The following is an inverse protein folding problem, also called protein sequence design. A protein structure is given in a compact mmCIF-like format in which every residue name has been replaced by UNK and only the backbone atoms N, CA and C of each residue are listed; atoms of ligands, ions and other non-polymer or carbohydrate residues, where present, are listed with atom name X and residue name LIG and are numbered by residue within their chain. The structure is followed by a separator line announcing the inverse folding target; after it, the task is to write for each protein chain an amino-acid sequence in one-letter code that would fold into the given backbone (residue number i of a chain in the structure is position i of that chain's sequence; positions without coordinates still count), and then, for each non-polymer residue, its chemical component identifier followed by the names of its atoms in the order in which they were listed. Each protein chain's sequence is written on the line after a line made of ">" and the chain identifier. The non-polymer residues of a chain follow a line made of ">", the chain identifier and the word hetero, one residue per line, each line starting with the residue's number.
data_IF_285475352524
#
_entry.id   IF_285475352524
#
_cell.length_a   1.000
_cell.length_b   1.000
_cell.length_c   1.000
_cell.angle_alpha   90.00
_cell.angle_beta   90.00
_cell.angle_gamma   90.00
#
_symmetry.space_group_name_H-M   'P 1'
#
loop_
_entity.id
_entity.type
_entity.pdbx_description
1 polymer ?
#
# COMPACT_ATOMS: atom_id res chain seq x y z
N UNK A 1 26.92 -3.77 1.42
CA UNK A 1 25.47 -4.19 1.83
C UNK A 1 24.37 -3.70 1.10
N UNK A 2 23.37 -4.70 1.16
CA UNK A 2 22.26 -4.03 0.01
C UNK A 2 21.46 -3.40 1.48
N UNK A 3 20.85 -2.51 0.90
CA UNK A 3 19.74 -1.82 2.01
C UNK A 3 18.61 -2.50 1.29
N UNK A 4 17.70 -3.03 2.73
CA UNK A 4 16.55 -4.01 2.19
C UNK A 4 15.29 -2.92 2.10
N UNK A 5 14.46 -2.92 1.25
CA UNK A 5 13.37 -1.92 1.22
C UNK A 5 12.24 -2.43 2.31
N UNK A 6 11.40 -1.59 2.83
CA UNK A 6 10.05 -1.99 3.76
C UNK A 6 9.19 -1.46 2.92
N UNK A 7 7.85 -2.44 2.98
CA UNK A 7 6.63 -2.81 2.84
C UNK A 7 5.61 -2.66 4.39
N UNK A 8 4.61 -1.75 4.02
CA UNK A 8 3.78 -1.94 5.24
C UNK A 8 2.59 -2.52 3.90
N UNK A 9 1.78 -3.76 4.49
CA UNK A 9 0.40 -3.98 3.63
C UNK A 9 -0.68 -3.76 4.78
N UNK A 10 -1.40 -2.80 4.35
CA UNK A 10 -2.80 -2.72 5.19
C UNK A 10 -3.70 -3.24 4.75
N UNK A 11 -4.42 -4.56 4.86
CA UNK A 11 -5.63 -5.64 3.91
C UNK A 11 -6.18 -6.78 5.14
N UNK A 12 -7.55 -6.54 5.35
CA UNK A 12 -8.51 -6.96 6.29
C UNK A 12 -8.73 -8.88 5.74
N UNK A 13 -8.32 -9.28 4.64
CA UNK A 13 -8.22 -10.53 4.08
C UNK A 13 -7.04 -10.83 4.92
N UNK A 14 -6.54 -11.67 5.41
CA UNK A 14 -5.49 -12.58 5.76
C UNK A 14 -4.86 -13.36 4.76
N UNK A 15 -5.44 -14.04 3.94
CA UNK A 15 -5.21 -14.89 3.15
C UNK A 15 -4.39 -14.20 2.19
N UNK A 16 -5.37 -13.05 1.19
CA UNK A 16 -4.75 -11.90 0.35
C UNK A 16 -3.62 -11.15 0.87
N UNK A 17 -3.31 -10.90 1.76
CA UNK A 17 -2.15 -9.84 3.01
C UNK A 17 -0.84 -11.35 2.72
N UNK A 18 -1.42 -12.32 3.06
CA UNK A 18 -0.17 -13.46 2.94
C UNK A 18 0.06 -13.65 1.44
N UNK A 19 -0.87 -13.78 0.72
CA UNK A 19 -0.20 -13.70 -0.77
C UNK A 19 0.57 -12.31 -1.12
N UNK A 20 0.32 -11.47 -1.04
CA UNK A 20 0.89 -9.83 -1.26
C UNK A 20 2.26 -9.85 -0.47
N UNK A 21 2.66 -10.59 0.86
CA UNK A 21 4.00 -11.11 1.59
C UNK A 21 4.37 -11.54 0.83
N UNK A 22 4.40 -12.51 0.22
CA UNK A 22 5.08 -13.19 -0.48
C UNK A 22 5.93 -12.71 -1.86
N UNK A 23 4.47 -11.98 -2.79
CA UNK A 23 4.73 -11.52 -4.05
C UNK A 23 6.09 -10.52 -4.11
N UNK A 24 5.71 -9.81 -2.46
CA UNK A 24 6.55 -8.59 -2.29
C UNK A 24 8.13 -9.21 -1.51
N UNK A 25 7.87 -10.38 -1.27
CA UNK A 25 9.51 -10.34 -0.45
C UNK A 25 9.89 -11.53 -1.56
N UNK A 26 9.89 -11.76 -2.94
CA UNK A 26 10.07 -12.40 -3.91
C UNK A 26 10.79 -10.99 -4.60
N UNK A 27 10.64 -10.02 -4.72
CA UNK A 27 11.16 -8.71 -5.11
C UNK A 27 12.16 -7.69 -4.29
N UNK A 28 12.56 -8.42 -2.76
CA UNK A 28 13.64 -8.18 -1.89
C UNK A 28 13.09 -7.42 -0.95
N UNK A 29 11.23 -7.50 -0.40
CA UNK A 29 11.07 -6.53 0.18
C UNK A 29 11.01 -7.21 1.88
N UNK A 30 11.12 -6.84 2.74
CA UNK A 30 11.17 -6.95 4.09
C UNK A 30 9.53 -6.44 4.34
N UNK A 31 8.85 -7.50 4.51
CA UNK A 31 7.17 -7.27 4.38
C UNK A 31 6.28 -7.04 6.00
N UNK A 32 5.86 -6.21 6.88
CA UNK A 32 4.83 -5.69 7.73
C UNK A 32 3.60 -6.02 7.21
N UNK A 33 2.99 -6.68 7.90
CA UNK A 33 1.26 -6.79 7.46
C UNK A 33 0.21 -6.34 8.65
N UNK A 34 -1.00 -5.42 8.23
CA UNK A 34 -1.60 -4.81 9.65
C UNK A 34 -2.90 -5.56 8.77
N UNK A 35 -4.39 -5.67 9.95
CA UNK A 35 -5.34 -6.20 9.22
C UNK A 35 -6.32 -5.56 9.46
N UNK A 36 -6.54 -4.31 9.84
CA UNK A 36 -7.11 -3.50 10.43
C UNK A 36 -6.68 -1.84 9.60
N UNK A 37 -7.70 -0.75 9.61
CA UNK A 37 -7.82 0.18 9.60
C UNK A 37 -7.32 1.10 10.44
N UNK A 38 -7.86 0.94 11.79
CA UNK A 38 -7.21 1.70 13.07
C UNK A 38 -5.99 1.37 12.98
N UNK A 39 -5.28 -0.16 13.08
CA UNK A 39 -3.83 -0.23 13.32
C UNK A 39 -3.18 0.20 12.49
N UNK A 40 -4.05 -0.01 11.55
CA UNK A 40 -2.62 0.98 10.13
C UNK A 40 -2.66 2.07 10.22
N UNK A 41 -3.58 3.11 10.47
CA UNK A 41 -3.51 4.68 10.89
C UNK A 41 -2.32 4.67 11.49
N UNK A 42 -2.68 4.02 12.95
CA UNK A 42 -1.52 4.27 14.16
C UNK A 42 -0.20 3.76 14.00
N UNK A 43 -0.07 2.87 13.41
CA UNK A 43 1.28 2.47 12.97
C UNK A 43 2.24 3.76 11.76
N UNK A 44 1.29 4.09 11.15
CA UNK A 44 2.01 5.39 10.28
C UNK A 44 1.89 6.92 10.44
N UNK A 45 1.31 6.90 11.88
CA UNK A 45 1.74 7.92 12.51
C UNK A 45 2.58 8.77 13.03
N UNK A 46 3.72 7.26 13.27
CA UNK A 46 5.12 7.87 13.51
C UNK A 46 5.78 8.32 12.35
N UNK A 47 6.33 9.19 12.86
CA UNK A 47 7.74 9.58 11.94
C UNK A 47 8.51 8.53 10.63
N UNK A 48 8.76 7.19 11.17
CA UNK A 48 9.51 6.36 10.34
C UNK A 48 8.68 5.61 9.71
N UNK A 49 8.98 5.81 8.30
CA UNK A 49 7.80 5.87 7.51
C UNK A 49 8.16 4.51 6.35
N UNK A 50 7.64 3.02 6.47
CA UNK A 50 8.27 2.22 5.49
C UNK A 50 8.47 3.23 4.05
N UNK A 51 9.35 2.27 2.94
CA UNK A 51 9.58 2.37 1.38
C UNK A 51 7.94 2.71 1.29
N UNK A 52 7.17 1.67 0.90
CA UNK A 52 6.24 1.26 0.33
C UNK A 52 4.81 1.21 1.31
N UNK A 53 3.81 1.87 1.26
CA UNK A 53 2.45 1.66 2.46
C UNK A 53 1.36 1.19 1.01
N UNK A 54 0.91 -0.20 1.15
CA UNK A 54 0.05 -0.86 0.13
C UNK A 54 -1.44 -0.79 1.15
N UNK A 55 -2.44 -0.32 0.75
CA UNK A 55 -3.66 -0.08 1.49
C UNK A 55 -4.46 -0.46 0.29
N UNK A 56 -5.38 -1.31 1.14
CA UNK A 56 -6.65 -1.59 0.86
C UNK A 56 -7.69 -0.37 0.98
N UNK A 57 -8.61 -0.04 -0.51
CA UNK A 57 -9.57 1.02 0.24
C UNK A 57 -10.38 0.86 1.10
N UNK A 58 -11.17 -0.11 1.03
CA UNK A 58 -12.10 -0.35 1.41
C UNK A 58 -11.97 -1.63 3.07
N UNK A 59 -11.30 -0.93 4.12
CA UNK A 59 -11.20 -1.64 5.28
C UNK A 59 -12.39 -1.19 6.24
N UNK A 60 -12.26 -1.98 7.09
CA UNK A 60 -13.60 -1.60 8.21
C UNK A 60 -12.95 -0.71 9.14
N UNK A 61 -13.75 0.31 9.58
CA UNK A 61 -13.53 1.51 10.54
C UNK A 61 -12.80 2.38 9.86
N UNK A 62 -11.49 2.29 9.73
CA UNK A 62 -10.85 3.22 9.66
C UNK A 62 -10.67 3.15 7.98
N UNK A 63 -10.47 3.59 7.01
CA UNK A 63 -10.52 3.38 5.52
C UNK A 63 -9.23 3.46 5.03
N UNK A 64 -8.99 2.90 3.83
CA UNK A 64 -7.89 3.28 2.88
C UNK A 64 -7.28 4.29 2.89
N UNK A 65 -8.62 5.29 2.70
CA UNK A 65 -8.73 6.70 1.75
C UNK A 65 -8.15 7.53 3.10
N UNK A 66 -9.21 7.48 4.12
CA UNK A 66 -8.69 7.86 5.59
C UNK A 66 -7.14 7.81 5.77
N UNK A 67 -6.54 7.16 5.33
CA UNK A 67 -5.36 6.71 5.72
C UNK A 67 -4.05 7.68 4.72
N UNK A 68 -5.03 7.27 3.36
CA UNK A 68 -4.27 8.13 2.26
C UNK A 68 -4.13 9.39 2.30
N UNK A 69 -5.58 10.10 2.85
CA UNK A 69 -5.44 11.55 3.00
C UNK A 69 -4.58 11.74 4.22
N UNK A 70 -4.21 11.21 5.56
CA UNK A 70 -3.33 11.62 6.31
C UNK A 70 -2.06 11.81 5.73
N UNK A 71 -1.62 10.69 4.95
CA UNK A 71 -0.58 10.87 4.69
C UNK A 71 0.09 12.03 3.31
N UNK A 72 -0.91 12.51 2.83
CA UNK A 72 -1.33 12.99 1.65
C UNK A 72 -1.16 14.75 2.22
N UNK A 73 -1.63 14.68 3.99
CA UNK A 73 -1.33 15.60 4.41
C UNK A 73 0.00 16.28 4.65
N UNK A 74 0.82 14.83 4.81
CA UNK A 74 2.34 15.12 5.39
C UNK A 74 3.14 15.35 4.23
N UNK A 75 2.62 14.83 3.02
CA UNK A 75 3.81 15.16 1.67
C UNK A 75 4.36 13.51 1.82
N UNK A 76 3.34 12.53 2.11
CA UNK A 76 4.01 11.47 1.84
C UNK A 76 3.08 10.32 1.12
N UNK A 77 2.20 10.74 0.52
CA UNK A 77 1.59 9.73 -0.64
C UNK A 77 2.22 9.21 -1.69
N UNK A 78 3.30 9.89 -2.24
CA UNK A 78 4.24 9.72 -3.03
C UNK A 78 4.73 7.49 -2.46
N UNK A 79 4.13 7.74 -1.74
CA UNK A 79 4.85 6.11 -0.82
C UNK A 79 4.41 5.25 -1.14
N UNK A 80 2.55 5.47 -1.20
CA UNK A 80 1.42 4.59 -1.08
C UNK A 80 0.47 4.05 -2.40
N UNK A 81 0.51 2.93 -2.55
CA UNK A 81 -0.13 2.20 -3.55
C UNK A 81 -1.88 1.68 -3.16
N UNK A 82 -2.43 2.17 -3.81
CA UNK A 82 -3.93 1.78 -3.15
C UNK A 82 -4.17 0.92 -4.11
N UNK A 83 -5.10 -0.25 -3.41
CA UNK A 83 -5.91 -1.15 -4.37
C UNK A 83 -6.99 -1.36 -3.68
N UNK A 84 -8.18 -1.57 -5.04
CA UNK A 84 -9.44 -1.58 -4.82
C UNK A 84 -10.44 -2.18 -6.05
N UNK A 85 -11.21 -3.07 -5.81
CA UNK A 85 -11.70 -3.70 -6.98
C UNK A 85 -12.80 -2.61 -7.53
N UNK A 86 -13.36 -1.71 -7.25
CA UNK A 86 -13.76 -0.84 -7.52
C UNK A 86 -12.81 0.00 -8.51
N UNK A 87 -13.29 0.03 -9.89
CA UNK A 87 -12.68 0.57 -11.18
C UNK A 87 -12.59 1.80 -11.51
N UNK A 88 -13.52 2.56 -10.82
CA UNK A 88 -14.15 3.74 -11.04
C UNK A 88 -13.36 4.44 -9.64
N UNK A 89 -13.32 3.98 -8.87
CA UNK A 89 -12.88 4.68 -7.80
C UNK A 89 -11.10 4.75 -8.16
N UNK A 90 -10.30 3.55 -8.40
CA UNK A 90 -9.06 3.65 -8.89
C UNK A 90 -8.73 4.39 -9.91
N UNK A 91 -9.52 5.01 -10.71
CA UNK A 91 -9.62 5.64 -12.00
C UNK A 91 -9.51 7.06 -11.44
N UNK A 92 -10.25 7.12 -10.45
CA UNK A 92 -10.10 8.36 -9.76
C UNK A 92 -9.13 8.99 -8.88
N UNK A 93 -8.34 8.19 -8.49
CA UNK A 93 -7.16 8.61 -7.82
C UNK A 93 -6.15 8.41 -8.50
N UNK A 94 -5.96 7.59 -9.74
CA UNK A 94 -4.94 7.43 -10.66
C UNK A 94 -5.19 9.30 -11.43
N UNK A 95 -6.50 9.72 -11.69
CA UNK A 95 -6.13 10.95 -12.05
C UNK A 95 -6.07 12.19 -11.43
N UNK A 96 -5.93 11.95 -10.04
CA UNK A 96 -5.25 12.67 -8.82
C UNK A 96 -3.92 12.60 -9.40
N UNK A 97 -3.00 11.89 -9.71
CA UNK A 97 -1.71 11.27 -9.13
C UNK A 97 -1.48 10.41 -8.30
N UNK A 98 -2.15 9.71 -7.73
CA UNK A 98 -2.49 8.73 -7.27
C UNK A 98 -1.88 7.20 -7.74
N UNK A 99 -0.67 6.47 -6.90
CA UNK A 99 -0.66 5.18 -7.31
C UNK A 99 -1.47 4.35 -7.11
N UNK A 100 -2.32 3.77 -8.25
CA UNK A 100 -3.42 3.14 -7.45
C UNK A 100 -3.44 1.85 -8.32
N UNK A 101 -3.72 0.21 -7.74
CA UNK A 101 -4.38 -0.68 -8.94
C UNK A 101 -5.74 -1.40 -8.52
N UNK A 102 -6.50 -1.70 -9.84
CA UNK A 102 -7.51 -2.47 -9.59
C UNK A 102 -7.23 -3.63 -9.17
N UNK A 103 -7.80 -4.58 -8.02
CA UNK A 103 -7.43 -5.85 -7.91
C UNK A 103 -8.57 -6.98 -8.52
N UNK A 104 -8.20 -7.74 -9.25
CA UNK A 104 -7.33 -8.48 -8.68
C UNK A 104 -5.96 -7.90 -10.13
N UNK A 105 -4.81 -8.01 -9.60
CA UNK A 105 -3.64 -7.47 -10.14
C UNK A 105 -2.92 -7.98 -10.37
N UNK A 106 -2.48 -8.64 -12.09
CA UNK A 106 -1.50 -9.44 -12.08
C UNK A 106 0.28 -9.14 -11.18
N UNK A 107 0.59 -10.46 -10.57
CA UNK A 107 2.16 -10.12 -9.89
C UNK A 107 3.01 -9.18 -10.35
N UNK A 108 2.96 -9.20 -11.54
CA UNK A 108 4.20 -8.29 -12.13
C UNK A 108 4.10 -6.87 -12.35
N UNK A 109 2.56 -6.78 -12.27
CA UNK A 109 2.24 -5.14 -11.92
C UNK A 109 2.47 -5.19 -11.07
N UNK A 110 2.03 -5.63 -10.00
CA UNK A 110 1.89 -5.40 -8.31
C UNK A 110 3.47 -4.93 -8.09
N UNK A 111 4.42 -5.90 -8.30
CA UNK A 111 6.28 -5.74 -8.53
C UNK A 111 6.39 -4.62 -8.95
N UNK A 112 5.72 -4.42 -10.03
CA UNK A 112 6.79 -3.30 -11.16
C UNK A 112 6.26 -1.59 -10.37
N UNK A 113 4.91 -1.89 -9.41
CA UNK A 113 4.58 -0.91 -9.02
C UNK A 113 5.13 -0.36 -7.91
N UNK A 114 5.66 -1.02 -7.01
CA UNK A 114 6.02 -1.05 -5.30
C UNK A 114 7.14 -0.92 -5.85
N UNK A 115 8.17 -1.28 -6.41
CA UNK A 115 9.59 -1.41 -6.67
C UNK A 115 9.50 0.44 -7.49
N UNK A 116 9.03 0.77 -8.63
CA UNK A 116 8.62 2.13 -8.57
C UNK A 116 8.63 2.89 -7.82
N UNK A 117 8.08 2.85 -6.72
CA UNK A 117 7.36 3.45 -5.35
C UNK A 117 8.53 3.96 -4.68
N UNK A 118 9.43 2.72 -4.29
CA UNK A 118 10.57 2.60 -3.44
C UNK A 118 11.68 2.90 -4.05
N UNK A 119 11.97 3.21 -4.97
CA UNK A 119 13.08 3.72 -6.21
C UNK A 119 12.77 5.25 -6.11
N UNK A 120 11.73 6.03 -6.25
CA UNK A 120 11.45 7.71 -6.17
C UNK A 120 11.18 7.87 -4.59
#
# INVERSE_FOLDING_TARGET
>A
MVDMKSILIVEDDRDLANLFKIVMEMVGFTVQMIHDGQQGLEALKDQCLPDVVMLDMHLPGVSGEDIYSMLRERGEDRRVLLCSADVQLVERYRALGANALTKPAPVDDLQRVVMQIASG
#
